data_IF_455081627869
#
_entry.id   IF_455081627869
#
_cell.length_a   1.000
_cell.length_b   1.000
_cell.length_c   1.000
_cell.angle_alpha   90.00
_cell.angle_beta   90.00
_cell.angle_gamma   90.00
#
_symmetry.space_group_name_H-M   'P 1'
#
loop_
_entity.id
_entity.type
_entity.pdbx_description
1 polymer ?
#
# COMPACT_ATOMS: atom_id res chain seq x y z
N UNK A 1 4.55 65.50 -191.32
CA UNK A 1 4.24 65.62 -189.65
C UNK A 1 2.96 64.74 -189.02
N UNK A 2 2.81 64.60 -187.91
CA UNK A 2 2.02 64.13 -187.03
C UNK A 2 2.03 62.16 -187.14
N UNK A 3 1.64 62.20 -185.73
CA UNK A 3 1.07 61.24 -184.88
C UNK A 3 1.20 60.10 -183.75
N UNK A 4 1.99 59.65 -183.28
CA UNK A 4 2.33 58.65 -182.77
C UNK A 4 3.67 58.82 -181.86
N UNK A 5 4.67 59.31 -181.16
CA UNK A 5 5.68 59.16 -180.67
C UNK A 5 5.89 60.00 -179.18
N UNK A 6 4.28 60.63 -179.43
CA UNK A 6 3.92 61.80 -177.81
C UNK A 6 2.84 60.75 -176.69
N UNK A 7 2.06 59.73 -177.26
CA UNK A 7 1.40 58.61 -176.39
C UNK A 7 2.40 57.42 -176.10
N UNK A 8 3.66 57.46 -176.45
CA UNK A 8 4.49 56.24 -175.93
C UNK A 8 4.87 57.16 -174.53
N UNK A 9 5.59 58.59 -174.39
CA UNK A 9 5.89 58.96 -173.23
C UNK A 9 5.48 59.11 -172.48
N UNK A 10 4.11 59.47 -172.33
CA UNK A 10 3.36 59.95 -171.59
C UNK A 10 2.80 58.83 -170.59
N UNK A 11 2.44 57.00 -171.08
CA UNK A 11 2.17 55.83 -170.75
C UNK A 11 3.72 55.68 -170.05
N UNK A 12 5.08 55.69 -170.40
CA UNK A 12 5.80 55.24 -169.58
C UNK A 12 6.42 55.86 -168.13
N UNK A 13 5.90 57.72 -168.10
CA UNK A 13 6.19 57.75 -166.98
C UNK A 13 4.94 58.00 -165.85
N UNK A 14 3.99 57.71 -166.39
CA UNK A 14 2.61 56.87 -165.77
C UNK A 14 3.22 55.75 -164.33
N UNK A 15 3.71 54.92 -165.85
CA UNK A 15 4.56 53.71 -165.15
C UNK A 15 5.49 53.64 -163.64
N UNK A 16 6.24 54.66 -163.87
CA UNK A 16 7.57 55.10 -163.12
C UNK A 16 7.28 55.77 -161.70
N UNK A 17 5.72 56.68 -162.34
CA UNK A 17 5.04 56.99 -160.90
C UNK A 17 4.79 55.98 -159.96
N UNK A 18 3.72 55.19 -160.26
CA UNK A 18 2.76 54.16 -160.24
C UNK A 18 4.32 53.02 -159.07
N UNK A 19 5.25 53.00 -159.48
CA UNK A 19 6.18 51.82 -159.07
C UNK A 19 6.91 53.25 -158.25
N UNK A 20 7.09 54.41 -157.54
CA UNK A 20 7.27 54.99 -156.55
C UNK A 20 6.81 55.10 -155.50
N UNK A 21 5.13 55.16 -156.12
CA UNK A 21 4.62 55.76 -154.65
C UNK A 21 4.09 53.81 -154.15
N UNK A 22 4.17 52.83 -154.85
CA UNK A 22 4.07 51.55 -154.36
C UNK A 22 5.67 51.08 -153.08
N UNK A 23 6.41 51.65 -153.49
CA UNK A 23 7.73 51.86 -152.69
C UNK A 23 7.94 52.63 -151.57
N UNK A 24 7.35 53.40 -151.96
CA UNK A 24 7.13 54.21 -150.42
C UNK A 24 5.69 53.57 -149.74
N UNK A 25 4.65 53.24 -150.43
CA UNK A 25 4.10 52.69 -149.01
C UNK A 25 4.36 51.55 -148.73
N UNK A 26 4.96 50.72 -149.43
CA UNK A 26 5.95 49.26 -149.08
C UNK A 26 6.94 50.06 -147.72
N UNK A 27 7.76 51.15 -148.12
CA UNK A 27 8.24 51.53 -147.02
C UNK A 27 7.90 52.10 -146.10
N UNK A 28 6.74 52.80 -146.18
CA UNK A 28 5.69 53.46 -144.61
C UNK A 28 5.16 51.96 -144.18
N UNK A 29 4.75 50.93 -144.58
CA UNK A 29 4.18 49.86 -143.89
C UNK A 29 5.29 48.82 -143.42
N UNK A 30 6.77 49.33 -143.85
CA UNK A 30 7.80 48.26 -143.26
C UNK A 30 8.80 48.79 -141.64
N UNK A 31 8.19 50.28 -141.96
CA UNK A 31 8.31 51.78 -141.17
C UNK A 31 7.40 51.44 -139.79
N UNK A 32 6.17 51.41 -140.24
CA UNK A 32 4.98 51.31 -139.43
C UNK A 32 5.08 49.93 -138.50
N UNK A 33 5.95 48.60 -139.23
CA UNK A 33 5.99 47.54 -138.15
C UNK A 33 7.04 47.54 -137.85
N UNK A 34 8.07 47.78 -137.87
CA UNK A 34 9.40 48.69 -137.36
C UNK A 34 8.84 49.13 -135.92
N UNK A 35 8.40 49.99 -136.09
CA UNK A 35 7.47 51.10 -135.31
C UNK A 35 6.99 50.48 -133.81
N UNK A 36 5.76 49.37 -134.79
CA UNK A 36 5.01 48.48 -133.76
C UNK A 36 6.11 47.36 -132.99
N UNK A 37 6.44 47.31 -133.54
CA UNK A 37 7.58 46.43 -133.19
C UNK A 37 8.56 46.55 -131.78
N UNK A 38 9.28 47.63 -132.14
CA UNK A 38 9.98 48.62 -130.84
C UNK A 38 9.12 49.06 -129.80
N UNK A 39 7.74 49.39 -130.12
CA UNK A 39 6.62 49.61 -128.88
C UNK A 39 6.30 48.19 -128.31
N UNK A 40 6.13 46.99 -128.80
CA UNK A 40 6.25 45.59 -128.25
C UNK A 40 7.84 45.88 -127.59
N UNK A 41 8.75 45.90 -127.75
CA UNK A 41 9.81 45.44 -127.32
C UNK A 41 10.21 46.36 -126.13
N UNK A 42 9.61 47.88 -126.05
CA UNK A 42 9.47 48.96 -125.28
C UNK A 42 8.26 48.40 -124.09
N UNK A 43 7.28 47.75 -124.34
CA UNK A 43 6.17 47.33 -123.24
C UNK A 43 7.00 46.48 -122.36
N UNK A 44 7.42 45.41 -123.32
CA UNK A 44 8.06 44.14 -122.63
C UNK A 44 9.13 44.37 -121.84
N UNK A 45 10.05 45.26 -122.45
CA UNK A 45 11.08 45.86 -120.86
C UNK A 45 10.56 46.50 -119.82
N UNK A 46 9.72 47.36 -119.95
CA UNK A 46 9.06 48.43 -119.09
C UNK A 46 8.43 47.29 -118.18
N UNK A 47 7.59 45.93 -118.72
CA UNK A 47 7.32 45.35 -117.74
C UNK A 47 8.21 44.40 -117.20
N UNK A 48 10.00 43.99 -117.82
CA UNK A 48 11.03 43.53 -116.89
C UNK A 48 11.42 44.31 -115.98
N UNK A 49 11.39 45.45 -116.43
CA UNK A 49 11.60 46.45 -115.48
C UNK A 49 10.73 46.63 -113.84
N UNK A 50 9.44 46.13 -114.20
CA UNK A 50 8.62 46.19 -113.22
C UNK A 50 8.47 45.05 -112.10
N UNK A 51 9.29 43.78 -113.00
CA UNK A 51 9.31 42.69 -112.41
C UNK A 51 10.49 42.58 -111.48
N UNK A 52 11.60 43.36 -111.90
CA UNK A 52 12.92 43.45 -111.42
C UNK A 52 12.77 44.48 -110.34
N UNK A 53 11.72 44.98 -109.79
CA UNK A 53 11.37 46.06 -108.99
C UNK A 53 10.38 45.40 -108.02
N UNK A 54 9.69 44.36 -108.31
CA UNK A 54 8.95 43.93 -107.79
C UNK A 54 9.92 42.54 -106.97
N UNK A 55 10.56 42.33 -107.66
CA UNK A 55 11.68 41.26 -106.78
C UNK A 55 12.81 41.50 -106.01
N UNK A 56 13.23 43.25 -106.05
CA UNK A 56 13.83 44.08 -105.17
C UNK A 56 13.15 44.51 -104.04
N UNK A 57 11.55 44.84 -104.06
CA UNK A 57 10.81 44.82 -102.96
C UNK A 57 10.57 43.94 -102.44
N UNK A 58 10.60 42.34 -102.95
CA UNK A 58 10.40 40.96 -102.28
C UNK A 58 11.80 40.83 -101.54
N UNK A 59 12.97 40.97 -101.62
CA UNK A 59 14.34 41.02 -101.00
C UNK A 59 14.12 42.11 -100.02
N UNK A 60 13.92 43.26 -100.57
CA UNK A 60 14.00 44.10 -99.16
C UNK A 60 13.31 43.71 -97.93
N UNK A 61 11.61 43.58 -97.92
CA UNK A 61 11.16 42.84 -97.40
C UNK A 61 11.05 41.21 -96.61
N UNK A 62 12.02 40.50 -97.21
CA UNK A 62 12.67 39.80 -96.86
C UNK A 62 14.12 39.68 -95.94
N UNK A 63 15.11 40.65 -95.86
CA UNK A 63 15.61 41.39 -95.39
C UNK A 63 15.15 41.90 -93.96
N UNK A 64 14.52 42.73 -93.92
CA UNK A 64 13.45 43.22 -92.82
C UNK A 64 13.24 41.96 -92.05
N UNK A 65 12.23 41.02 -92.40
CA UNK A 65 11.69 39.66 -91.94
C UNK A 65 12.94 38.85 -91.34
N UNK A 66 13.81 38.91 -92.02
CA UNK A 66 15.14 38.01 -91.19
C UNK A 66 15.58 38.65 -90.15
N UNK A 67 15.77 40.22 -90.37
CA UNK A 67 16.08 41.14 -89.34
C UNK A 67 14.93 40.87 -88.27
N UNK A 68 14.17 41.32 -88.29
CA UNK A 68 12.42 41.07 -87.27
C UNK A 68 12.83 39.76 -86.62
N UNK A 69 13.10 38.85 -87.39
CA UNK A 69 13.44 36.99 -86.89
C UNK A 69 14.61 36.87 -86.07
N UNK A 70 15.53 37.67 -86.21
CA UNK A 70 16.76 37.81 -85.45
C UNK A 70 16.75 38.34 -84.21
N UNK A 71 15.90 39.39 -84.44
CA UNK A 71 15.98 40.26 -82.98
C UNK A 71 14.69 39.30 -82.21
N UNK A 72 13.58 38.59 -82.60
CA UNK A 72 12.58 37.85 -81.80
C UNK A 72 13.69 36.62 -81.84
N UNK A 73 14.53 36.26 -82.37
CA UNK A 73 15.34 35.21 -81.57
C UNK A 73 16.57 35.28 -80.51
N UNK A 74 17.25 36.75 -80.56
CA UNK A 74 17.84 36.95 -79.32
C UNK A 74 17.06 37.49 -78.30
N UNK A 75 15.61 37.64 -78.40
CA UNK A 75 14.61 38.16 -77.26
C UNK A 75 14.25 36.67 -76.76
N UNK A 76 13.92 35.92 -77.52
CA UNK A 76 14.09 34.54 -76.86
C UNK A 76 14.90 33.65 -76.14
N UNK A 77 16.33 34.03 -76.68
CA UNK A 77 17.48 33.49 -76.27
C UNK A 77 17.84 34.34 -74.87
N UNK A 78 17.36 35.14 -74.56
CA UNK A 78 17.71 36.17 -73.66
C UNK A 78 16.27 35.79 -72.28
N UNK A 79 15.32 35.51 -72.66
CA UNK A 79 14.26 35.22 -72.30
C UNK A 79 14.03 33.52 -71.46
N UNK A 80 14.92 32.44 -71.96
CA UNK A 80 15.41 31.46 -72.07
C UNK A 80 16.10 30.96 -71.11
N UNK A 81 17.46 32.13 -71.31
CA UNK A 81 18.09 32.66 -69.81
C UNK A 81 17.71 32.63 -68.95
N UNK A 82 16.73 33.55 -69.17
CA UNK A 82 16.44 34.65 -67.46
C UNK A 82 15.45 32.89 -66.78
N UNK A 83 14.56 32.62 -67.89
CA UNK A 83 13.76 31.35 -67.41
C UNK A 83 14.67 30.51 -66.54
N UNK A 84 15.87 29.99 -67.31
CA UNK A 84 16.50 28.94 -67.01
C UNK A 84 16.83 29.18 -65.88
N UNK A 85 17.38 30.47 -65.26
CA UNK A 85 18.31 30.97 -63.80
C UNK A 85 17.05 30.79 -62.65
N UNK A 86 16.02 31.47 -63.80
CA UNK A 86 14.82 31.77 -62.15
C UNK A 86 14.24 30.09 -62.17
N UNK A 87 14.49 28.95 -62.87
CA UNK A 87 14.28 27.68 -62.49
C UNK A 87 14.97 26.92 -61.80
N UNK A 88 16.47 27.13 -62.12
CA UNK A 88 17.36 27.21 -61.07
C UNK A 88 17.17 27.64 -59.70
N UNK A 89 17.53 28.97 -59.57
CA UNK A 89 16.63 29.55 -57.84
C UNK A 89 15.63 28.33 -57.16
N UNK A 90 14.57 28.76 -58.42
CA UNK A 90 13.24 27.91 -57.66
C UNK A 90 13.50 26.14 -57.65
N UNK A 91 14.70 25.72 -58.15
CA UNK A 91 14.93 24.31 -57.28
C UNK A 91 15.90 24.69 -56.51
N UNK A 92 16.56 25.44 -56.22
CA UNK A 92 17.84 25.51 -54.67
C UNK A 92 16.28 26.39 -53.86
N UNK A 93 15.23 26.87 -54.16
CA UNK A 93 14.43 27.59 -52.84
C UNK A 93 13.70 26.00 -52.37
N UNK A 94 13.52 25.06 -53.39
CA UNK A 94 12.82 23.89 -53.24
C UNK A 94 13.55 22.88 -52.20
N UNK A 95 14.65 22.81 -52.96
CA UNK A 95 15.66 22.05 -51.91
C UNK A 95 15.91 22.46 -50.57
N UNK A 96 16.16 23.89 -50.48
CA UNK A 96 16.03 24.87 -48.65
C UNK A 96 14.64 24.18 -48.42
N UNK A 97 13.37 24.43 -48.91
CA UNK A 97 12.30 23.84 -47.94
C UNK A 97 12.47 22.52 -47.43
N UNK A 98 12.97 21.92 -48.56
CA UNK A 98 12.84 20.24 -48.06
C UNK A 98 13.95 19.85 -46.91
N UNK A 99 14.64 20.89 -47.15
CA UNK A 99 15.63 20.45 -45.83
C UNK A 99 15.26 21.06 -44.34
N UNK A 100 14.67 22.42 -44.86
CA UNK A 100 13.99 22.53 -42.99
C UNK A 100 12.59 21.98 -42.60
N UNK A 101 11.79 21.41 -43.65
CA UNK A 101 10.54 20.55 -43.61
C UNK A 101 11.22 19.83 -42.85
N UNK A 102 12.65 18.95 -43.64
CA UNK A 102 12.96 17.20 -42.72
C UNK A 102 13.80 17.89 -41.54
N UNK A 103 14.23 19.14 -41.50
CA UNK A 103 14.72 19.19 -39.86
C UNK A 103 13.61 19.46 -38.75
N UNK A 104 12.38 20.22 -39.30
CA UNK A 104 11.54 20.53 -38.08
C UNK A 104 11.02 18.83 -38.23
N UNK A 105 10.57 18.02 -38.89
CA UNK A 105 9.77 16.97 -38.58
C UNK A 105 10.99 15.64 -37.85
N UNK A 106 12.39 15.53 -37.89
CA UNK A 106 13.11 15.18 -37.23
C UNK A 106 13.03 15.58 -35.61
N UNK A 107 12.94 17.62 -35.55
CA UNK A 107 12.84 17.84 -34.41
C UNK A 107 11.47 17.47 -33.31
N UNK A 108 10.69 17.47 -34.07
CA UNK A 108 9.20 17.29 -33.64
C UNK A 108 9.25 16.07 -33.43
N UNK A 109 9.58 14.66 -33.99
CA UNK A 109 9.61 13.55 -33.63
C UNK A 109 10.57 12.85 -32.06
N UNK A 110 11.65 14.21 -32.13
CA UNK A 110 12.51 14.14 -30.83
C UNK A 110 12.05 14.58 -29.84
N UNK A 111 11.12 15.77 -29.76
CA UNK A 111 9.79 16.06 -28.66
C UNK A 111 9.27 15.24 -28.25
N UNK A 112 8.35 14.63 -29.11
CA UNK A 112 7.29 13.44 -29.22
C UNK A 112 8.35 12.10 -28.06
N UNK A 113 9.28 12.16 -28.22
CA UNK A 113 9.77 10.66 -27.64
C UNK A 113 10.51 11.26 -26.18
N UNK A 114 11.34 12.70 -26.15
CA UNK A 114 10.89 13.41 -24.92
C UNK A 114 9.98 13.01 -24.05
N UNK A 115 9.18 13.99 -24.60
CA UNK A 115 7.35 13.95 -23.84
C UNK A 115 7.33 12.29 -23.51
N UNK A 116 6.94 11.51 -24.12
CA UNK A 116 7.07 10.03 -23.88
C UNK A 116 8.04 9.41 -22.89
N UNK A 117 9.11 9.95 -22.86
CA UNK A 117 9.97 9.75 -21.50
C UNK A 117 9.41 10.19 -20.45
N UNK A 118 9.40 11.49 -20.70
CA UNK A 118 8.68 12.08 -19.12
C UNK A 118 7.09 11.73 -18.95
N UNK A 119 6.56 11.09 -19.48
CA UNK A 119 5.08 10.70 -18.86
C UNK A 119 4.68 9.24 -18.85
N UNK A 120 6.15 8.63 -19.01
CA UNK A 120 6.77 6.90 -18.31
C UNK A 120 7.19 7.58 -16.92
N UNK A 121 8.17 8.41 -16.54
CA UNK A 121 8.86 8.19 -15.53
C UNK A 121 7.48 8.82 -14.69
N UNK A 122 6.87 9.57 -14.80
CA UNK A 122 5.48 10.21 -14.08
C UNK A 122 4.66 9.46 -13.57
N UNK A 123 4.57 8.04 -14.46
CA UNK A 123 3.86 6.87 -14.30
C UNK A 123 4.26 6.53 -13.59
N UNK A 124 5.78 5.63 -13.69
CA UNK A 124 6.98 5.10 -12.58
C UNK A 124 6.65 5.96 -10.84
N UNK A 125 6.75 7.31 -10.99
CA UNK A 125 6.42 8.15 -10.02
C UNK A 125 5.23 7.87 -8.92
N UNK A 126 4.31 7.84 -9.72
CA UNK A 126 3.01 7.95 -9.05
C UNK A 126 2.80 6.31 -8.61
N UNK A 127 3.34 5.38 -9.67
CA UNK A 127 2.27 4.18 -9.34
C UNK A 127 3.57 3.82 -7.76
N UNK A 128 4.80 4.37 -7.68
CA UNK A 128 5.77 4.04 -6.85
C UNK A 128 4.69 4.72 -5.13
N UNK A 129 4.60 5.77 -5.53
CA UNK A 129 3.78 7.17 -4.29
C UNK A 129 2.75 5.99 -3.96
N UNK A 130 1.80 5.77 -4.99
CA UNK A 130 0.72 4.74 -4.58
C UNK A 130 0.98 3.51 -3.85
N UNK A 131 2.31 2.66 -4.04
CA UNK A 131 2.39 1.73 -3.30
C UNK A 131 2.94 2.08 -1.72
N UNK A 132 3.62 3.40 -2.11
CA UNK A 132 4.15 3.40 -0.77
C UNK A 132 2.90 3.99 0.26
N UNK A 133 2.11 4.70 -0.44
CA UNK A 133 1.24 5.18 0.63
C UNK A 133 0.17 3.81 0.93
N UNK A 134 0.05 3.01 0.03
CA UNK A 134 -0.73 1.68 0.67
C UNK A 134 -0.09 1.02 1.58
N UNK A 135 1.09 0.71 1.82
CA UNK A 135 2.18 0.22 2.82
C UNK A 135 2.00 1.04 4.18
N UNK A 136 2.05 2.34 4.03
CA UNK A 136 1.98 3.36 5.30
C UNK A 136 0.65 3.04 6.11
N UNK A 137 -0.64 3.07 5.22
CA UNK A 137 -2.09 2.82 5.47
C UNK A 137 -1.71 1.21 6.22
N UNK A 138 -1.54 0.44 5.56
CA UNK A 138 -1.25 -1.11 6.15
C UNK A 138 -0.85 -1.50 7.40
N UNK A 139 0.45 -0.28 7.84
CA UNK A 139 1.28 -0.63 8.70
C UNK A 139 0.76 0.55 9.17
N UNK A 140 -0.13 1.65 9.05
CA UNK A 140 -1.30 2.21 10.83
C UNK A 140 -2.32 1.53 10.77
N UNK A 141 -3.17 1.12 9.99
CA UNK A 141 -3.66 0.12 10.55
C UNK A 141 -3.42 -1.34 11.37
N UNK A 142 -1.85 -2.02 10.93
CA UNK A 142 -1.44 -2.72 12.20
C UNK A 142 -1.16 -2.26 13.54
N UNK A 143 -0.58 -0.87 13.31
CA UNK A 143 -0.22 -0.36 14.62
C UNK A 143 -1.47 -0.14 15.46
N UNK A 144 -2.49 0.20 14.71
CA UNK A 144 -4.30 0.65 15.58
C UNK A 144 -4.35 -1.03 15.95
N UNK A 145 -4.26 -2.13 15.55
CA UNK A 145 -5.00 -2.93 16.26
C UNK A 145 -3.56 -3.51 17.20
N UNK A 146 -2.41 -3.25 17.23
CA UNK A 146 -1.30 -3.94 18.40
C UNK A 146 -1.44 -2.83 19.27
N UNK A 147 -1.99 -1.13 19.24
CA UNK A 147 -2.75 -0.92 20.20
C UNK A 147 -3.61 -1.32 21.25
N UNK A 148 -4.63 -1.27 20.46
CA UNK A 148 -5.55 -2.43 20.81
C UNK A 148 -5.39 -3.77 21.81
N UNK A 149 -4.83 -4.57 21.45
CA UNK A 149 -4.43 -5.66 22.15
C UNK A 149 -3.15 -5.65 23.21
N UNK A 150 -2.37 -4.29 22.88
CA UNK A 150 -1.69 -3.90 24.48
C UNK A 150 -2.63 -3.56 24.86
N UNK A 151 -3.26 -2.51 24.81
CA UNK A 151 -4.04 -1.87 25.89
C UNK A 151 -5.43 -3.24 26.27
N UNK A 152 -5.71 -4.09 26.04
CA UNK A 152 -6.40 -5.38 26.49
C UNK A 152 -5.50 -5.67 27.20
N UNK A 153 -4.20 -6.43 27.08
CA UNK A 153 -3.28 -6.53 28.07
C UNK A 153 -3.05 -6.34 29.11
N UNK A 154 -2.86 -4.74 29.36
CA UNK A 154 -3.00 -3.92 30.20
C UNK A 154 -3.85 -4.05 31.24
N UNK A 155 -5.09 -4.04 30.64
CA UNK A 155 -6.76 -4.63 31.53
C UNK A 155 -6.77 -5.58 32.20
N UNK A 156 -5.87 -6.29 31.22
CA UNK A 156 -6.40 -8.14 31.89
C UNK A 156 -5.02 -7.87 33.16
N UNK A 157 -3.68 -7.52 33.05
CA UNK A 157 -2.75 -7.43 33.87
C UNK A 157 -3.27 -6.81 35.17
N UNK A 158 -4.16 -5.88 34.84
CA UNK A 158 -4.28 -5.13 35.99
C UNK A 158 -5.59 -5.63 37.28
N UNK A 159 -6.47 -6.14 36.24
CA UNK A 159 -7.14 -7.56 36.65
C UNK A 159 -6.63 -8.45 37.64
N UNK A 160 -5.92 -8.93 37.36
CA UNK A 160 -5.04 -10.26 38.14
C UNK A 160 -3.99 -9.46 39.03
N UNK A 161 -3.41 -8.29 39.11
CA UNK A 161 -3.18 -7.52 39.96
C UNK A 161 -4.22 -7.25 41.15
N UNK A 162 -5.35 -6.60 40.77
CA UNK A 162 -6.33 -6.56 41.82
C UNK A 162 -6.56 -7.88 42.60
N UNK A 163 -6.81 -9.26 42.44
CA UNK A 163 -6.84 -10.18 42.38
C UNK A 163 -6.21 -10.58 43.57
N UNK A 164 -4.39 -10.39 42.98
CA UNK A 164 -3.32 -11.20 43.82
C UNK A 164 -3.92 -9.81 45.40
N UNK A 165 -3.58 -8.62 44.92
CA UNK A 165 -4.17 -7.53 46.60
C UNK A 165 -5.46 -8.30 47.34
N UNK A 166 -6.21 -8.78 46.70
CA UNK A 166 -7.43 -9.27 47.83
C UNK A 166 -6.95 -10.80 48.25
N UNK A 167 -5.92 -11.72 47.22
CA UNK A 167 -5.96 -13.19 47.87
C UNK A 167 -4.70 -12.26 49.15
N UNK A 168 -3.60 -11.74 48.92
CA UNK A 168 -2.88 -11.49 50.03
C UNK A 168 -3.55 -10.56 51.19
N UNK A 169 -4.52 -9.90 51.01
CA UNK A 169 -5.20 -8.88 52.14
C UNK A 169 -5.99 -10.34 53.23
N UNK A 170 -6.51 -11.50 52.20
CA UNK A 170 -7.08 -12.38 53.15
C UNK A 170 -6.13 -13.39 53.87
N UNK A 171 -5.32 -13.63 52.90
CA UNK A 171 -3.85 -14.36 53.79
C UNK A 171 -3.23 -13.25 54.89
N UNK A 172 -3.35 -12.14 54.93
CA UNK A 172 -2.77 -11.65 55.57
C UNK A 172 -3.25 -11.38 56.86
N UNK A 173 -4.74 -11.40 57.06
CA UNK A 173 -5.76 -11.69 58.03
C UNK A 173 -5.65 -13.04 58.41
N UNK A 174 -5.66 -14.14 57.96
CA UNK A 174 -5.42 -15.70 58.00
C UNK A 174 -4.23 -15.61 59.10
N UNK A 175 -3.07 -15.13 58.56
CA UNK A 175 -2.03 -15.49 59.56
C UNK A 175 -1.94 -14.34 60.82
N UNK A 176 -2.73 -12.99 60.73
CA UNK A 176 -2.87 -12.24 62.19
C UNK A 176 -3.69 -13.43 63.10
N UNK A 177 -4.85 -13.91 62.39
CA UNK A 177 -5.55 -14.64 63.16
C UNK A 177 -4.68 -15.67 64.21
N UNK A 178 -4.23 -16.78 62.95
CA UNK A 178 -3.49 -17.95 63.51
C UNK A 178 -2.31 -17.35 64.59
N UNK A 179 -1.65 -16.23 64.70
CA UNK A 179 -0.38 -15.71 65.20
C UNK A 179 -1.32 -15.08 66.72
N UNK A 180 -2.72 -14.58 66.54
CA UNK A 180 -3.29 -14.58 67.90
C UNK A 180 -3.99 -15.58 68.54
N UNK A 181 -4.19 -16.65 68.11
CA UNK A 181 -4.06 -18.01 68.53
C UNK A 181 -3.34 -18.47 69.27
N UNK A 182 -2.06 -18.83 68.72
CA UNK A 182 -1.03 -19.08 68.68
C UNK A 182 -0.41 -18.67 70.27
N UNK A 183 -0.58 -17.31 70.27
CA UNK A 183 -0.47 -16.22 71.44
C UNK A 183 -1.14 -16.87 72.40
N UNK A 184 -2.74 -16.63 72.56
CA UNK A 184 -3.51 -16.85 73.34
C UNK A 184 -3.24 -18.54 73.86
N UNK A 185 -2.97 -19.53 73.11
CA UNK A 185 -2.57 -20.83 73.34
C UNK A 185 -1.32 -20.92 74.06
N UNK A 186 -0.57 -20.19 73.70
CA UNK A 186 0.87 -20.49 74.60
C UNK A 186 0.49 -19.06 76.34
N UNK A 187 -0.46 -18.28 76.31
CA UNK A 187 -0.48 -17.14 77.16
C UNK A 187 -1.40 -18.58 78.37
N UNK A 188 -2.56 -18.62 77.79
CA UNK A 188 -3.83 -18.31 78.73
C UNK A 188 -4.32 -19.96 78.36
N UNK A 189 -4.35 -20.91 76.86
CA UNK A 189 -5.63 -21.37 76.64
C UNK A 189 -4.72 -23.09 77.41
N UNK A 190 -3.17 -23.45 78.03
CA UNK A 190 -2.74 -24.18 78.44
C UNK A 190 -3.01 -24.15 79.55
N UNK A 191 -3.16 -22.96 80.42
CA UNK A 191 -3.34 -22.69 81.75
C UNK A 191 -5.07 -23.41 82.49
N UNK A 192 -5.68 -23.10 81.29
CA UNK A 192 -7.14 -23.09 81.35
C UNK A 192 -7.01 -24.60 81.00
N UNK A 193 -6.70 -25.35 80.13
CA UNK A 193 -6.33 -26.75 80.18
C UNK A 193 -5.89 -27.34 81.14
N UNK A 194 -4.93 -26.71 81.56
CA UNK A 194 -4.55 -27.52 82.60
C UNK A 194 -5.32 -27.35 84.29
N UNK A 195 -6.35 -26.72 84.27
CA UNK A 195 -7.14 -26.01 85.41
C UNK A 195 -7.87 -26.70 85.45
N UNK A 196 -8.77 -27.36 84.02
CA UNK A 196 -10.24 -28.13 83.32
C UNK A 196 -9.70 -29.48 83.82
N UNK A 197 -8.30 -29.90 83.58
CA UNK A 197 -8.00 -31.24 84.14
C UNK A 197 -7.85 -31.16 85.73
N UNK A 198 -7.44 -30.39 86.22
CA UNK A 198 -7.01 -30.07 87.96
C UNK A 198 -8.06 -30.59 88.75
N UNK A 199 -9.42 -29.38 88.29
CA UNK A 199 -10.78 -29.17 88.35
C UNK A 199 -11.62 -30.02 88.07
N UNK A 200 -11.74 -30.63 87.27
CA UNK A 200 -12.79 -31.59 86.12
C UNK A 200 -13.22 -32.63 87.37
N UNK A 201 -14.39 -32.90 86.98
CA UNK A 201 -14.84 -34.13 87.83
C UNK A 201 -14.26 -35.51 88.15
N UNK A 202 -13.83 -35.84 86.90
CA UNK A 202 -12.67 -37.23 87.01
C UNK A 202 -11.35 -37.15 87.93
N UNK A 203 -10.89 -35.76 87.81
CA UNK A 203 -9.86 -35.79 89.20
C UNK A 203 -10.12 -35.60 90.56
N UNK A 204 -11.17 -35.04 90.28
CA UNK A 204 -11.56 -34.74 91.68
C UNK A 204 -12.32 -35.97 92.52
N UNK A 205 -12.66 -36.52 91.39
CA UNK A 205 -13.73 -37.98 91.66
C UNK A 205 -12.49 -38.99 91.65
N UNK A 206 -11.86 -39.12 91.64
CA UNK A 206 -10.18 -40.18 91.70
C UNK A 206 -9.44 -40.09 92.66
N UNK A 207 -9.26 -38.19 93.01
CA UNK A 207 -8.67 -38.48 94.01
C UNK A 207 -9.27 -38.53 95.43
N UNK A 208 -10.35 -38.43 95.50
CA UNK A 208 -11.42 -38.78 96.77
C UNK A 208 -11.61 -40.34 96.94
N UNK A 209 -11.67 -41.24 95.58
CA UNK A 209 -11.74 -42.58 95.74
C UNK A 209 -10.17 -42.87 96.18
N UNK A 210 -9.15 -42.22 96.00
CA UNK A 210 -7.89 -42.92 96.77
C UNK A 210 -8.17 -42.88 97.82
N UNK A 211 -8.40 -41.09 98.52
CA UNK A 211 -8.08 -41.04 99.45
C UNK A 211 -8.75 -41.26 100.67
N UNK A 212 -10.49 -41.78 100.34
CA UNK A 212 -10.99 -42.85 100.79
C UNK A 212 -10.68 -44.11 101.19
N UNK A 213 -9.90 -44.43 99.36
CA UNK A 213 -9.79 -46.40 100.38
C UNK A 213 -8.20 -46.34 101.06
N UNK A 214 -7.59 -45.39 100.83
CA UNK A 214 -6.49 -45.09 101.67
C UNK A 214 -6.76 -44.59 103.30
N UNK A 215 -7.84 -44.06 103.46
CA UNK A 215 -8.45 -44.03 104.94
C UNK A 215 -8.77 -44.89 105.56
N UNK A 216 -9.45 -45.97 104.95
CA UNK A 216 -9.97 -47.05 104.95
C UNK A 216 -9.02 -48.19 105.41
N UNK A 217 -7.95 -48.63 104.86
CA UNK A 217 -6.41 -49.00 105.07
C UNK A 217 -6.16 -48.73 106.41
N UNK A 218 -5.55 -47.52 106.34
CA UNK A 218 -5.11 -47.13 107.82
C UNK A 218 -6.35 -47.01 109.25
N UNK A 219 -7.65 -47.44 108.92
CA UNK A 219 -8.27 -47.33 110.24
C UNK A 219 -8.11 -49.36 109.92
N UNK A 220 -8.18 -50.12 108.72
CA UNK A 220 -8.24 -51.23 109.12
C UNK A 220 -6.94 -51.92 109.34
N UNK A 221 -5.68 -51.30 109.08
CA UNK A 221 -4.40 -51.63 109.75
C UNK A 221 -4.55 -51.71 111.57
N UNK A 222 -5.14 -50.38 111.77
CA UNK A 222 -5.29 -49.93 112.94
C UNK A 222 -6.29 -51.03 113.66
N UNK A 223 -7.35 -51.15 113.57
CA UNK A 223 -8.11 -52.33 113.88
C UNK A 223 -7.49 -53.77 114.15
N UNK A 224 -6.87 -54.34 112.74
CA UNK A 224 -6.28 -55.30 112.81
C UNK A 224 -4.93 -55.27 113.99
N UNK A 225 -4.43 -54.37 114.29
CA UNK A 225 -3.54 -54.14 115.01
C UNK A 225 -3.75 -54.24 116.50
N UNK A 226 -4.78 -53.98 116.82
CA UNK A 226 -5.82 -53.41 117.60
C UNK A 226 -6.20 -55.16 118.26
N UNK A 227 -6.79 -55.88 117.50
CA UNK A 227 -7.48 -57.05 117.73
C UNK A 227 -6.19 -58.35 118.08
N UNK A 228 -5.02 -57.83 117.39
CA UNK A 228 -3.77 -58.84 117.25
C UNK A 228 -3.29 -59.12 118.71
N UNK A 229 -3.45 -57.58 119.22
CA UNK A 229 -3.17 -57.01 120.63
C UNK A 229 -3.66 -57.99 121.75
N UNK A 230 -5.54 -57.76 121.37
CA UNK A 230 -6.28 -58.29 121.97
C UNK A 230 -6.10 -59.69 122.48
N UNK A 231 -6.26 -60.49 121.15
CA UNK A 231 -6.32 -61.93 121.23
C UNK A 231 -4.75 -62.48 121.98
N UNK A 232 -3.71 -61.51 122.10
CA UNK A 232 -2.41 -62.01 123.38
C UNK A 232 -3.37 -61.67 124.45
N UNK A 233 -3.72 -60.94 125.00
CA UNK A 233 -4.36 -60.75 125.97
C UNK A 233 -5.69 -62.06 126.18
N UNK A 234 -6.10 -62.67 125.77
CA UNK A 234 -7.08 -63.58 126.03
C UNK A 234 -9.18 -63.30 126.47
N UNK A 235 -8.82 -62.10 125.23
CA UNK A 235 -10.30 -61.64 124.82
C UNK A 235 -10.80 -62.64 123.89
N UNK A 236 -11.72 -63.30 123.49
CA UNK A 236 -12.27 -64.33 122.63
C UNK A 236 -13.02 -63.46 121.80
N UNK A 237 -12.73 -63.27 120.49
CA UNK A 237 -13.32 -62.29 119.67
C UNK A 237 -13.47 -62.89 118.36
N UNK A 238 -14.41 -63.57 117.98
CA UNK A 238 -14.73 -64.85 116.86
C UNK A 238 -14.43 -63.69 115.18
N UNK A 239 -15.15 -62.46 115.77
CA UNK A 239 -14.94 -61.64 114.14
C UNK A 239 -14.93 -60.32 114.88
N UNK A 240 -14.24 -59.36 114.07
CA UNK A 240 -13.89 -57.87 114.55
C UNK A 240 -14.66 -57.24 113.52
N UNK A 241 -15.89 -56.68 113.81
CA UNK A 241 -16.68 -55.79 113.31
C UNK A 241 -16.04 -54.48 112.85
N UNK A 242 -16.54 -54.45 111.56
CA UNK A 242 -15.82 -53.48 110.65
C UNK A 242 -14.63 -53.75 109.83
N UNK A 243 -13.98 -54.93 110.15
CA UNK A 243 -12.73 -55.14 109.39
C UNK A 243 -12.91 -55.35 108.09
N UNK A 244 -12.76 -54.38 107.08
CA UNK A 244 -12.53 -54.77 105.47
C UNK A 244 -10.95 -55.49 105.50
N UNK A 245 -11.18 -56.51 105.43
CA UNK A 245 -9.82 -57.64 105.21
C UNK A 245 -9.38 -57.12 103.30
N UNK A 246 -10.08 -56.20 102.93
CA UNK A 246 -9.84 -56.17 100.85
C UNK A 246 -9.52 -54.93 101.09
N UNK A 247 -9.34 -53.81 101.61
CA UNK A 247 -8.91 -52.08 101.68
C UNK A 247 -7.48 -52.18 101.33
N UNK A 248 -6.43 -53.18 101.29
CA UNK A 248 -5.53 -52.52 100.52
C UNK A 248 -5.79 -52.99 99.08
N UNK A 249 -6.58 -53.82 98.08
CA UNK A 249 -6.82 -54.40 96.63
C UNK A 249 -7.89 -53.25 96.48
N UNK A 250 -8.43 -52.61 97.41
CA UNK A 250 -10.05 -51.49 97.17
C UNK A 250 -8.70 -50.14 96.54
N UNK A 251 -7.35 -49.84 97.62
CA UNK A 251 -6.54 -48.65 97.05
C UNK A 251 -5.72 -48.97 96.11
N UNK A 252 -5.55 -50.52 95.58
CA UNK A 252 -4.73 -50.37 94.54
C UNK A 252 -5.47 -50.46 93.33
N UNK A 253 -6.79 -50.83 93.14
CA UNK A 253 -7.79 -50.82 92.64
C UNK A 253 -8.01 -49.17 91.90
N UNK A 254 -8.16 -48.05 93.29
CA UNK A 254 -8.45 -47.24 93.11
C UNK A 254 -7.58 -46.20 92.72
N UNK A 255 -5.58 -46.39 92.91
CA UNK A 255 -4.77 -45.60 92.67
C UNK A 255 -4.33 -46.56 90.72
N UNK A 256 -5.00 -47.89 90.45
CA UNK A 256 -4.89 -48.10 89.06
C UNK A 256 -5.68 -47.17 88.43
N UNK A 257 -7.06 -46.90 88.79
CA UNK A 257 -7.86 -46.31 88.20
C UNK A 257 -7.80 -44.54 87.60
N UNK A 258 -6.75 -43.79 88.94
CA UNK A 258 -6.74 -43.06 88.83
C UNK A 258 -5.08 -43.07 87.60
N UNK A 259 -4.48 -44.00 87.53
CA UNK A 259 -3.73 -43.85 86.33
C UNK A 259 -3.69 -43.82 85.02
N UNK A 260 -4.97 -44.54 85.17
CA UNK A 260 -5.94 -44.64 83.95
C UNK A 260 -6.52 -43.57 83.27
N UNK A 261 -6.87 -42.68 84.45
CA UNK A 261 -8.02 -41.36 84.06
C UNK A 261 -7.55 -40.73 82.54
N UNK A 262 -9.13 -40.84 82.00
CA UNK A 262 -8.93 -40.23 80.53
C UNK A 262 -10.09 -39.23 81.51
N UNK A 263 -9.18 -37.73 80.45
CA UNK A 263 -9.94 -36.13 80.30
C UNK A 263 -11.09 -36.18 78.80
N UNK A 264 -12.52 -35.90 78.91
CA UNK A 264 -13.36 -35.38 78.33
C UNK A 264 -12.64 -34.49 77.26
N UNK A 265 -12.19 -32.99 78.15
CA UNK A 265 -11.10 -32.03 77.43
C UNK A 265 -10.19 -32.29 76.41
N UNK A 266 -9.45 -33.29 76.92
CA UNK A 266 -8.11 -33.69 76.33
C UNK A 266 -8.71 -34.64 74.85
N UNK A 267 -10.10 -35.36 75.02
CA UNK A 267 -10.34 -35.98 73.70
C UNK A 267 -10.89 -35.53 72.70
N UNK A 268 -11.78 -34.32 73.18
CA UNK A 268 -12.09 -33.13 72.54
C UNK A 268 -11.44 -32.09 71.74
N UNK A 269 -9.95 -31.64 72.19
CA UNK A 269 -9.31 -31.06 71.49
C UNK A 269 -9.01 -31.17 70.20
N UNK A 270 -8.51 -32.65 69.64
CA UNK A 270 -8.78 -32.24 68.11
C UNK A 270 -10.13 -31.96 67.49
N UNK A 271 -11.02 -32.20 67.89
CA UNK A 271 -11.95 -31.50 66.77
C UNK A 271 -12.34 -29.69 66.99
N UNK A 272 -11.69 -29.27 67.29
CA UNK A 272 -11.44 -27.95 67.36
C UNK A 272 -10.15 -27.10 66.64
N UNK A 273 -9.58 -28.37 65.88
CA UNK A 273 -8.08 -27.74 65.57
C UNK A 273 -8.53 -26.70 64.63
N UNK A 274 -9.06 -26.77 63.75
CA UNK A 274 -9.73 -25.69 62.43
C UNK A 274 -10.96 -24.52 63.01
N UNK A 275 -11.32 -24.51 63.85
CA UNK A 275 -12.24 -23.62 64.73
C UNK A 275 -11.55 -22.61 64.81
N UNK A 276 -12.06 -21.26 64.84
CA UNK A 276 -11.94 -19.91 65.42
C UNK A 276 -11.64 -19.69 66.77
N UNK A 277 -10.65 -18.80 66.82
CA UNK A 277 -10.07 -18.21 68.68
C UNK A 277 -10.92 -18.17 69.55
N UNK A 278 -12.00 -17.48 69.18
CA UNK A 278 -13.33 -17.36 70.10
C UNK A 278 -14.24 -18.72 70.60
N UNK A 279 -14.54 -19.79 69.54
CA UNK A 279 -15.06 -21.24 69.74
C UNK A 279 -14.01 -21.92 70.71
N UNK A 280 -12.42 -22.02 69.98
CA UNK A 280 -11.24 -22.56 70.81
C UNK A 280 -11.93 -22.17 72.78
N UNK A 281 -11.63 -20.86 72.97
CA UNK A 281 -11.62 -20.07 74.27
C UNK A 281 -13.27 -20.29 74.79
N UNK A 282 -14.52 -20.84 74.25
CA UNK A 282 -15.69 -21.14 74.88
C UNK A 282 -15.76 -22.66 75.08
N UNK A 283 -15.17 -23.31 74.37
CA UNK A 283 -14.55 -24.88 74.49
C UNK A 283 -13.97 -24.90 76.16
N UNK A 284 -12.81 -24.49 76.40
CA UNK A 284 -11.44 -24.18 77.33
C UNK A 284 -11.96 -23.29 78.14
N UNK A 285 -13.05 -22.35 78.36
CA UNK A 285 -13.65 -21.51 79.41
C UNK A 285 -14.68 -22.99 79.97
N UNK A 286 -13.94 -22.95 81.15
CA UNK A 286 -14.68 -23.95 82.38
C UNK A 286 -16.27 -23.76 81.74
N UNK A 287 -16.90 -24.99 81.70
CA UNK A 287 -18.92 -24.70 82.00
C UNK A 287 -18.73 -24.98 83.41
N UNK A 288 -18.49 -23.60 83.68
CA UNK A 288 -19.06 -22.64 85.17
C UNK A 288 -20.73 -23.64 85.19
N UNK A 289 -21.27 -24.75 84.94
CA UNK A 289 -22.11 -25.30 84.82
C UNK A 289 -22.63 -25.44 86.81
N UNK A 290 -22.72 -24.58 87.20
CA UNK A 290 -23.54 -24.52 88.95
C UNK A 290 -23.85 -23.07 88.96
N UNK A 291 -25.68 -22.96 88.92
CA UNK A 291 -26.22 -23.22 89.43
C UNK A 291 -26.60 -22.23 90.65
N UNK A 292 -26.28 -20.88 90.11
CA UNK A 292 -26.45 -20.32 91.27
C UNK A 292 -28.62 -20.31 91.33
N UNK A 293 -28.78 -21.17 91.97
CA UNK A 293 -30.55 -21.30 92.37
C UNK A 293 -30.23 -21.40 94.17
N UNK A 294 -30.18 -20.24 94.44
CA UNK A 294 -30.58 -20.34 95.46
C UNK A 294 -30.84 -18.93 96.21
#
# INVERSE_FOLDING_TARGET
MKSQDLSAMVLSNQAQSNVLVTELYRRWVEAESVRENLEKEARSLKCKIQRTLETEKKIAQLTLDLQAQQEKVKSLTTQSQSSQAAAASAAEDRDRIAAELKGFSESMQKKDEEHNAVLAKMEESFTSARLAYANMMAKWDALETGEADLKAQIEDMKGHEEEIKAENAALKAKVEDLQATKVWMLSEGARLLAKNIHKGPEMTAAVAAVNNAMSAVGVNSGLHNGYLHALKKKTPYAEVPMLNRNAAEELNAAVARFDSLAFPVVEDLPKIVNEPLSKIKDVLSFASGESSKE
#
